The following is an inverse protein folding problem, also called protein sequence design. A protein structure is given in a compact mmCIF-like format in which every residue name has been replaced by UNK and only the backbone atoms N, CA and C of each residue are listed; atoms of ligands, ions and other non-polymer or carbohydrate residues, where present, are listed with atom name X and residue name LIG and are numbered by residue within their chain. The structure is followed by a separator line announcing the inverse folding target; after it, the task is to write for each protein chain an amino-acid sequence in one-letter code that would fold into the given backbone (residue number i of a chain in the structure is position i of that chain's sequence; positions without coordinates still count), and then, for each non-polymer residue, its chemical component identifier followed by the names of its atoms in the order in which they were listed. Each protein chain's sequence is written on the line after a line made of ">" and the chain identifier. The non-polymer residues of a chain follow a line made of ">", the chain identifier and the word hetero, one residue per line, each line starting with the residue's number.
data_IF_365651771038
#
_entry.id   IF_365651771038
#
_cell.length_a   1.000
_cell.length_b   1.000
_cell.length_c   1.000
_cell.angle_alpha   90.00
_cell.angle_beta   90.00
_cell.angle_gamma   90.00
#
_symmetry.space_group_name_H-M   'P 1'
#
loop_
_entity.id
_entity.type
_entity.pdbx_description
1 polymer ?
#
# COMPACT_ATOMS: atom_id res chain seq x y z
N UNK A 1 16.93 -6.15 20.37
CA UNK A 1 16.99 -5.98 22.01
C UNK A 1 16.75 -4.54 22.36
N UNK A 2 17.86 -3.66 21.80
CA UNK A 2 18.47 -2.68 22.01
C UNK A 2 16.97 -1.66 22.23
N UNK A 3 16.32 -1.43 21.13
CA UNK A 3 15.14 -0.49 20.71
C UNK A 3 14.47 -0.50 21.72
N UNK A 4 13.85 -1.34 22.12
CA UNK A 4 12.22 -0.93 23.67
C UNK A 4 13.12 -1.26 24.70
N UNK A 5 14.53 -0.77 25.12
CA UNK A 5 14.38 -0.86 26.53
C UNK A 5 14.23 0.64 27.36
N UNK A 6 14.37 1.81 26.38
CA UNK A 6 13.72 2.80 26.28
C UNK A 6 12.49 3.44 26.29
N UNK A 7 11.21 2.50 25.50
CA UNK A 7 10.21 2.90 25.63
C UNK A 7 9.03 2.75 27.01
N UNK A 8 8.56 3.69 26.99
CA UNK A 8 7.20 3.31 27.98
C UNK A 8 6.84 2.50 28.19
N UNK A 9 6.20 1.74 29.04
CA UNK A 9 5.04 0.44 29.16
C UNK A 9 3.75 1.12 28.42
N UNK A 10 3.60 2.25 28.63
CA UNK A 10 2.27 2.80 28.50
C UNK A 10 2.29 2.93 26.75
N UNK A 11 3.24 3.57 26.16
CA UNK A 11 3.22 3.49 25.03
C UNK A 11 3.40 1.99 24.32
N UNK A 12 4.13 0.76 25.02
CA UNK A 12 4.25 -0.52 24.16
C UNK A 12 2.67 -0.90 25.10
N UNK A 13 1.73 -0.69 25.85
CA UNK A 13 0.19 -1.56 25.46
C UNK A 13 -1.00 -0.76 25.23
N UNK A 14 -0.63 1.12 24.56
CA UNK A 14 -1.67 1.36 23.83
C UNK A 14 -1.25 0.88 22.18
N UNK A 15 0.01 0.44 21.87
CA UNK A 15 0.77 -0.04 20.74
C UNK A 15 -0.01 -1.75 20.44
N UNK A 16 -0.14 -2.36 21.55
CA UNK A 16 -0.36 -3.87 21.98
C UNK A 16 -2.47 -3.54 21.17
N UNK A 17 -2.95 -2.73 22.15
CA UNK A 17 -4.44 -2.79 21.60
C UNK A 17 -4.62 -2.58 20.35
N UNK A 18 -3.75 -1.28 19.84
CA UNK A 18 -4.43 -1.02 18.58
C UNK A 18 -3.98 -2.26 17.98
N UNK A 19 -3.20 -2.59 17.92
CA UNK A 19 -2.93 -3.89 17.01
C UNK A 19 -3.50 -5.13 17.10
N UNK A 20 -4.20 -5.54 18.13
CA UNK A 20 -5.21 -6.61 18.34
C UNK A 20 -6.90 -5.49 18.03
N UNK A 21 -6.55 -4.07 17.83
CA UNK A 21 -7.58 -4.00 17.60
C UNK A 21 -7.78 -4.05 15.89
N UNK A 22 -7.00 -3.63 15.32
CA UNK A 22 -6.30 -3.67 13.71
C UNK A 22 -6.43 -5.65 13.33
N UNK A 23 -6.43 -6.65 13.85
CA UNK A 23 -6.36 -7.85 13.84
C UNK A 23 -7.88 -8.20 14.00
N UNK A 24 -8.80 -7.72 14.69
CA UNK A 24 -9.83 -8.03 14.52
C UNK A 24 -11.08 -7.55 13.93
N UNK A 25 -10.53 -6.50 12.93
CA UNK A 25 -11.46 -5.44 12.06
C UNK A 25 -10.11 -5.37 10.61
N UNK A 26 -9.30 -5.78 10.31
CA UNK A 26 -8.69 -6.18 9.10
C UNK A 26 -8.69 -7.66 9.20
N UNK A 27 -9.48 -8.06 7.97
CA UNK A 27 -9.29 -9.45 7.66
C UNK A 27 -8.21 -10.21 6.75
N UNK A 28 -6.94 -9.81 7.38
CA UNK A 28 -5.59 -9.82 7.17
C UNK A 28 -4.70 -10.61 7.98
N UNK A 29 -3.90 -11.23 7.51
CA UNK A 29 -2.68 -11.86 8.90
C UNK A 29 -1.72 -10.68 8.62
N UNK A 30 -1.08 -10.44 9.68
CA UNK A 30 -0.06 -8.91 9.99
C UNK A 30 1.05 -9.57 10.40
N UNK A 31 2.43 -9.36 9.97
CA UNK A 31 3.45 -10.18 10.44
C UNK A 31 3.97 -9.70 11.66
N UNK A 32 4.51 -10.08 12.96
CA UNK A 32 4.95 -9.97 14.27
C UNK A 32 5.55 -9.00 14.21
N UNK A 33 6.40 -8.43 13.00
CA UNK A 33 7.46 -7.13 13.41
C UNK A 33 6.72 -5.81 13.86
N UNK A 34 5.43 -5.93 13.40
CA UNK A 34 4.38 -4.74 13.37
C UNK A 34 4.87 -4.64 15.44
N UNK A 35 4.89 -5.28 16.12
CA UNK A 35 4.97 -5.11 17.58
C UNK A 35 5.98 -4.42 17.65
N UNK A 36 7.04 -4.41 17.60
CA UNK A 36 8.47 -3.55 17.41
C UNK A 36 8.56 -2.81 16.21
N UNK A 37 7.94 -2.62 15.25
CA UNK A 37 8.01 -1.47 14.60
C UNK A 37 6.79 -0.22 14.38
N UNK A 38 5.96 -0.55 14.89
CA UNK A 38 5.13 0.75 15.21
C UNK A 38 4.89 0.96 16.57
N UNK A 39 5.25 0.14 17.52
CA UNK A 39 5.68 0.74 18.94
C UNK A 39 6.74 1.94 18.64
N UNK A 40 7.88 1.34 17.92
CA UNK A 40 9.20 2.22 17.33
C UNK A 40 8.81 3.55 17.00
N UNK A 41 7.62 3.26 15.90
CA UNK A 41 7.04 4.77 15.48
C UNK A 41 6.20 5.28 16.40
N UNK A 42 5.31 4.77 17.26
CA UNK A 42 4.09 5.65 17.91
C UNK A 42 5.40 6.73 19.06
N UNK A 43 6.32 5.95 19.39
CA UNK A 43 6.63 6.43 20.45
C UNK A 43 7.88 7.41 20.17
N UNK A 44 8.12 7.46 19.07
CA UNK A 44 9.50 8.43 18.20
C UNK A 44 8.35 9.99 17.78
N UNK A 45 7.01 9.13 17.53
CA UNK A 45 6.18 10.38 17.11
C UNK A 45 5.28 11.08 18.16
N UNK A 46 5.00 10.35 18.88
CA UNK A 46 4.98 11.07 20.40
C UNK A 46 6.14 11.89 21.08
N UNK A 47 7.29 11.65 21.04
CA UNK A 47 8.49 12.45 21.01
C UNK A 47 8.70 13.46 20.22
N UNK A 48 8.30 13.75 18.53
CA UNK A 48 8.52 14.32 17.80
C UNK A 48 7.38 15.67 18.26
N UNK A 49 6.12 15.26 18.50
CA UNK A 49 5.01 15.74 18.50
C UNK A 49 5.45 16.51 20.15
N UNK A 50 5.78 16.04 21.24
CA UNK A 50 6.26 17.14 22.30
C UNK A 50 7.69 18.23 22.02
N UNK A 51 8.00 17.62 20.61
CA UNK A 51 9.06 19.04 20.04
C UNK A 51 8.38 20.39 19.10
N UNK A 52 7.02 20.27 19.15
CA UNK A 52 6.41 20.72 18.08
C UNK A 52 6.40 20.63 17.07
N UNK A 53 7.22 19.24 15.94
CA UNK A 53 7.35 18.62 14.69
C UNK A 53 6.08 17.74 14.69
N UNK A 54 5.78 18.46 13.10
CA UNK A 54 4.51 17.81 12.62
C UNK A 54 5.33 17.14 11.20
N UNK A 55 5.12 16.26 10.67
CA UNK A 55 5.36 15.66 9.45
C UNK A 55 4.40 15.15 8.60
N UNK A 56 4.13 15.55 7.55
CA UNK A 56 3.27 15.68 6.37
C UNK A 56 3.59 14.46 5.87
N UNK A 57 2.06 13.32 5.40
CA UNK A 57 2.03 12.79 4.88
C UNK A 57 1.75 13.43 3.03
N UNK A 58 3.02 12.65 2.31
CA UNK A 58 3.13 13.34 0.57
C UNK A 58 2.10 12.51 0.35
N UNK A 59 1.67 10.92 0.69
CA UNK A 59 1.36 10.12 -0.28
C UNK A 59 -0.47 10.06 1.10
N UNK A 60 -0.57 10.98 1.66
CA UNK A 60 -1.73 10.85 2.36
C UNK A 60 -3.62 10.59 1.61
N UNK A 61 -3.28 11.33 0.59
CA UNK A 61 -4.17 10.88 -0.26
C UNK A 61 -4.58 9.85 -0.64
N UNK A 62 -3.42 8.82 -1.92
CA UNK A 62 -3.03 7.76 -1.93
C UNK A 62 -3.54 6.76 -1.19
N UNK A 63 -2.83 6.98 0.39
CA UNK A 63 -3.29 5.51 1.19
C UNK A 63 -4.57 5.63 1.62
N UNK A 64 -5.23 6.99 1.75
CA UNK A 64 -6.93 6.95 1.74
C UNK A 64 -7.46 6.15 0.97
N UNK A 65 -6.96 6.47 -0.03
CA UNK A 65 -7.63 5.97 -0.85
C UNK A 65 -7.59 4.12 -1.70
N UNK A 66 -6.23 4.03 -1.09
CA UNK A 66 -5.66 2.36 -2.23
C UNK A 66 -5.72 1.56 -0.72
N UNK A 67 -5.73 1.69 0.63
CA UNK A 67 -5.62 1.30 1.66
C UNK A 67 -6.60 1.75 2.63
N UNK A 68 -7.68 2.08 2.23
CA UNK A 68 -8.47 2.68 3.20
C UNK A 68 -8.69 2.18 4.34
N UNK A 69 -9.20 0.50 4.42
CA UNK A 69 -9.34 0.05 5.69
C UNK A 69 -8.08 0.09 6.80
N UNK A 70 -6.84 0.06 6.46
CA UNK A 70 -5.58 0.35 6.80
C UNK A 70 -5.47 1.80 7.64
N UNK A 71 -5.93 2.55 6.69
CA UNK A 71 -6.22 3.99 7.21
C UNK A 71 -7.39 4.39 8.15
N UNK A 72 -8.29 3.49 7.97
CA UNK A 72 -9.20 3.14 9.41
C UNK A 72 -8.35 3.34 10.57
N UNK A 73 -7.50 1.99 10.82
CA UNK A 73 -6.94 1.88 11.74
C UNK A 73 -5.91 2.62 12.26
N UNK A 74 -5.55 3.44 11.25
CA UNK A 74 -4.47 4.69 11.44
C UNK A 74 -5.34 5.54 12.01
N UNK A 75 -6.68 6.16 11.55
CA UNK A 75 -7.36 6.73 12.43
C UNK A 75 -7.93 6.43 14.15
N UNK A 76 -8.08 5.36 13.97
CA UNK A 76 -8.10 4.75 15.56
C UNK A 76 -7.50 5.09 16.51
N UNK A 77 -5.96 4.48 15.74
CA UNK A 77 -4.76 4.69 16.77
C UNK A 77 -4.43 6.10 16.82
N UNK A 78 -4.90 6.96 15.65
CA UNK A 78 -4.55 8.63 16.25
C UNK A 78 -5.84 9.06 17.26
N UNK A 79 -7.12 8.57 17.42
CA UNK A 79 -7.91 8.77 18.20
C UNK A 79 -8.09 8.32 19.83
N UNK A 80 -7.19 7.05 20.12
CA UNK A 80 -6.78 6.73 20.98
C UNK A 80 -5.79 7.27 21.78
N UNK A 81 -4.64 7.35 20.70
CA UNK A 81 -3.37 7.91 21.45
C UNK A 81 -3.88 9.76 21.43
N UNK A 82 -4.61 10.04 21.27
CA UNK A 82 -4.82 11.67 21.58
C UNK A 82 -6.28 11.58 22.86
N UNK A 83 -6.98 10.72 23.05
CA UNK A 83 -7.64 10.69 24.23
C UNK A 83 -6.81 10.46 25.85
N UNK A 84 -5.82 9.02 25.39
CA UNK A 84 -5.28 8.60 26.18
C UNK A 84 -4.06 9.00 26.93
N UNK A 85 -3.12 10.02 25.83
CA UNK A 85 -1.81 10.25 25.97
C UNK A 85 -2.03 12.07 25.90
N UNK A 86 -3.33 13.00 25.65
CA UNK A 86 -3.30 13.85 25.41
C UNK A 86 -2.62 14.65 24.04
N UNK A 87 -2.33 14.19 22.87
CA UNK A 87 -1.45 14.20 21.68
C UNK A 87 -2.43 14.84 21.23
N UNK A 88 -2.08 15.34 19.78
CA UNK A 88 -2.95 16.20 18.87
C UNK A 88 -2.45 15.71 17.33
N UNK A 89 -1.94 14.24 17.32
CA UNK A 89 -2.32 13.83 16.31
C UNK A 89 -2.74 14.15 14.98
N UNK A 90 -2.59 14.75 13.58
CA UNK A 90 -3.32 14.84 12.59
C UNK A 90 -3.42 13.49 11.91
N UNK A 91 -4.35 13.61 10.62
CA UNK A 91 -4.84 12.39 9.13
C UNK A 91 -3.38 12.02 8.96
N UNK A 92 -2.03 12.75 9.16
CA UNK A 92 -0.70 12.57 8.34
C UNK A 92 -0.38 11.41 8.95
N UNK A 93 -0.41 11.51 10.54
CA UNK A 93 0.75 10.53 11.76
C UNK A 93 -0.81 9.25 10.74
N UNK A 94 -2.18 9.26 11.04
CA UNK A 94 -3.16 8.22 10.89
C UNK A 94 -2.38 7.55 9.47
N UNK A 95 -1.83 8.02 8.13
CA UNK A 95 -1.37 8.01 7.08
C UNK A 95 -0.38 6.59 7.26
N UNK A 96 0.67 7.67 8.07
CA UNK A 96 2.04 7.05 8.60
C UNK A 96 1.87 5.72 9.36
N UNK A 97 0.55 5.55 10.36
CA UNK A 97 0.59 4.57 10.65
C UNK A 97 -0.13 3.39 10.62
N UNK A 98 -1.09 3.97 8.90
CA UNK A 98 -1.86 3.09 8.28
C UNK A 98 -0.80 2.13 7.00
N UNK A 99 0.25 2.80 7.47
CA UNK A 99 1.51 1.85 6.28
C UNK A 99 2.35 1.04 7.22
N UNK A 100 2.24 1.31 8.17
CA UNK A 100 2.71 0.12 9.38
C UNK A 100 2.20 -1.02 8.99
N UNK A 101 0.50 -0.90 8.74
CA UNK A 101 -0.51 -2.32 8.84
C UNK A 101 0.01 -2.68 7.36
N UNK A 102 -0.32 -1.70 6.11
CA UNK A 102 0.58 -2.14 5.09
C UNK A 102 1.75 -3.63 4.94
N UNK A 103 2.56 -2.39 5.39
CA UNK A 103 3.87 -3.33 5.88
C UNK A 103 3.88 -4.50 5.98
N UNK A 104 3.04 -5.04 7.13
CA UNK A 104 3.08 -6.02 7.82
C UNK A 104 1.71 -7.16 7.20
N UNK A 105 0.88 -6.67 6.58
CA UNK A 105 0.39 -7.25 5.56
C UNK A 105 1.19 -8.17 4.15
N UNK A 106 1.70 -7.17 3.76
CA UNK A 106 2.68 -7.55 2.67
C UNK A 106 3.75 -8.09 2.77
N UNK A 107 4.45 -8.14 4.05
CA UNK A 107 5.72 -8.13 4.06
C UNK A 107 6.42 -7.56 3.55
N UNK A 108 6.50 -6.56 3.48
CA UNK A 108 7.33 -5.41 2.70
C UNK A 108 8.00 -3.96 3.77
N UNK A 109 9.21 -3.17 3.48
CA UNK A 109 9.48 -1.98 4.09
C UNK A 109 8.28 -1.18 3.92
N UNK A 110 8.64 0.12 4.52
CA UNK A 110 8.31 1.32 4.71
C UNK A 110 8.16 2.10 2.87
N UNK A 111 9.81 1.93 2.66
CA UNK A 111 10.30 2.58 1.31
C UNK A 111 9.79 1.68 -0.07
N UNK A 112 9.28 0.38 0.05
CA UNK A 112 8.71 -0.28 -0.53
C UNK A 112 7.64 0.18 -0.81
N UNK A 113 6.80 0.05 0.13
CA UNK A 113 5.21 0.55 0.42
C UNK A 113 5.07 2.05 -0.10
N UNK A 114 5.64 2.97 0.02
CA UNK A 114 6.03 4.25 -1.13
C UNK A 114 6.27 3.86 -2.42
N UNK A 115 7.19 3.00 -2.66
CA UNK A 115 7.65 3.22 -3.92
C UNK A 115 6.18 2.21 -4.65
N UNK A 116 5.49 1.17 -4.31
CA UNK A 116 4.55 0.58 -4.82
C UNK A 116 2.92 1.19 -4.83
N UNK A 117 2.94 2.58 -3.82
CA UNK A 117 1.73 2.99 -3.49
C UNK A 117 2.09 4.51 -5.04
N UNK A 118 3.46 4.73 -5.24
CA UNK A 118 3.42 5.50 -6.50
C UNK A 118 3.72 5.00 -7.85
N UNK A 119 3.99 3.52 -7.72
CA UNK A 119 3.73 2.67 -8.37
C UNK A 119 2.04 3.12 -9.58
N UNK A 120 1.55 2.01 -8.63
CA UNK A 120 0.28 1.71 -8.47
C UNK A 120 -0.75 3.23 -9.56
N UNK A 121 0.28 4.24 -8.78
CA UNK A 121 -0.73 6.00 -8.96
C UNK A 121 -0.28 5.98 -10.56
N UNK A 122 0.59 6.27 -11.28
CA UNK A 122 1.73 6.17 -12.13
C UNK A 122 0.67 5.22 -13.59
N UNK A 123 1.13 4.32 -12.91
CA UNK A 123 -0.03 3.25 -13.94
C UNK A 123 -1.58 3.37 -14.19
N UNK A 124 -2.05 4.20 -13.06
CA UNK A 124 -3.40 4.59 -13.18
C UNK A 124 -3.85 5.82 -14.15
N UNK A 125 -2.66 6.68 -14.10
CA UNK A 125 -2.83 7.66 -14.38
C UNK A 125 -2.32 7.61 -16.26
N UNK A 126 -1.88 6.46 -16.29
CA UNK A 126 -0.88 6.19 -18.07
C UNK A 126 -2.18 5.52 -18.40
N UNK A 127 -2.77 4.71 -17.77
CA UNK A 127 -4.37 3.64 -18.09
C UNK A 127 -5.39 4.88 -18.80
N UNK A 128 -5.13 6.18 -17.63
CA UNK A 128 -6.50 7.29 -17.81
C UNK A 128 -6.26 8.05 -19.15
N UNK A 129 -4.29 8.37 -19.58
CA UNK A 129 -3.96 8.85 -20.75
C UNK A 129 -4.56 7.98 -21.68
N UNK A 130 -4.18 6.97 -21.74
CA UNK A 130 -3.94 6.22 -23.18
C UNK A 130 -5.25 6.31 -23.58
N UNK A 131 -6.32 5.23 -22.72
CA UNK A 131 -7.21 5.03 -22.64
C UNK A 131 -8.66 6.07 -23.10
N UNK A 132 -8.11 6.87 -22.87
CA UNK A 132 -8.57 8.02 -22.74
C UNK A 132 -10.19 8.47 -21.96
N UNK A 133 -10.02 7.94 -20.74
CA UNK A 133 -11.34 7.47 -19.89
C UNK A 133 -10.78 8.17 -18.24
N UNK A 134 -12.26 8.18 -18.06
CA UNK A 134 -11.87 8.35 -16.35
C UNK A 134 -12.96 7.58 -15.57
N UNK A 135 -11.80 6.86 -14.43
CA UNK A 135 -12.15 5.76 -13.58
C UNK A 135 -13.34 6.06 -12.93
N UNK A 136 -14.15 5.44 -12.34
CA UNK A 136 -15.47 5.51 -11.44
C UNK A 136 -14.84 4.79 -10.36
N UNK A 137 -14.48 5.13 -9.37
CA UNK A 137 -13.69 5.24 -8.02
C UNK A 137 -14.48 4.20 -7.19
N UNK A 138 -15.54 4.22 -7.32
CA UNK A 138 -17.15 3.74 -6.62
C UNK A 138 -17.26 2.15 -7.37
N UNK A 139 -16.46 2.35 -8.70
CA UNK A 139 -17.01 1.21 -9.60
C UNK A 139 -16.12 -0.62 -8.71
N UNK A 140 -16.82 -1.19 -8.93
CA UNK A 140 -16.33 -2.91 -8.50
C UNK A 140 -15.37 -2.83 -9.60
N UNK A 141 -15.11 -2.62 -10.92
CA UNK A 141 -13.71 -2.61 -11.73
C UNK A 141 -13.14 -1.99 -11.61
N UNK A 142 -13.24 -0.51 -11.18
CA UNK A 142 -11.91 -0.18 -10.29
C UNK A 142 -11.35 -0.93 -9.03
N UNK A 143 -12.40 -1.13 -8.40
CA UNK A 143 -11.55 -2.03 -6.90
C UNK A 143 -10.58 -3.25 -7.35
N UNK A 144 -11.45 -4.11 -7.97
CA UNK A 144 -10.49 -5.27 -8.96
C UNK A 144 -9.30 -4.81 -9.05
N UNK A 145 -9.26 -3.81 -9.95
CA UNK A 145 -7.56 -2.88 -10.86
C UNK A 145 -7.21 -2.74 -10.24
N UNK A 146 -7.11 -1.85 -8.98
CA UNK A 146 -6.66 -1.59 -8.04
C UNK A 146 -6.03 -2.66 -6.89
N UNK A 147 -6.96 -3.55 -6.71
CA UNK A 147 -6.42 -4.84 -5.89
C UNK A 147 -5.45 -5.65 -6.81
N UNK A 148 -5.53 -5.67 -8.04
CA UNK A 148 -4.54 -6.53 -9.01
C UNK A 148 -3.33 -6.08 -8.77
N UNK A 149 -2.94 -4.51 -8.90
CA UNK A 149 -1.95 -3.79 -9.01
C UNK A 149 -1.40 -3.84 -7.81
N UNK A 150 -1.85 -3.62 -6.38
CA UNK A 150 -0.99 -4.15 -5.51
C UNK A 150 -0.42 -5.37 -5.21
N UNK A 151 -1.23 -6.49 -6.03
CA UNK A 151 -0.46 -7.78 -5.87
C UNK A 151 0.39 -7.63 -6.80
N UNK A 152 0.48 -7.40 -8.19
CA UNK A 152 1.30 -7.00 -9.19
C UNK A 152 2.68 -6.66 -8.43
N UNK A 153 2.87 -5.11 -7.72
CA UNK A 153 3.26 -4.82 -7.35
C UNK A 153 3.88 -5.19 -6.19
N UNK A 154 3.55 -6.03 -5.46
CA UNK A 154 3.84 -7.36 -4.09
C UNK A 154 4.96 -8.11 -4.83
N UNK A 155 4.28 -8.81 -5.76
CA UNK A 155 5.35 -9.48 -6.40
C UNK A 155 6.40 -9.31 -7.09
N UNK A 156 6.29 -8.15 -7.59
CA UNK A 156 7.74 -7.26 -8.13
C UNK A 156 8.84 -7.38 -7.24
N UNK A 157 8.34 -6.43 -6.01
CA UNK A 157 9.15 -6.40 -5.13
C UNK A 157 10.12 -7.84 -4.17
N UNK A 158 8.76 -8.83 -3.70
CA UNK A 158 9.38 -9.93 -4.04
C UNK A 158 9.94 -11.05 -4.86
N UNK A 159 10.08 -10.01 -6.35
CA UNK A 159 10.28 -10.94 -7.43
C UNK A 159 9.64 -12.53 -7.15
N UNK A 160 8.56 -12.42 -7.12
CA UNK A 160 7.89 -14.09 -7.00
C UNK A 160 6.55 -13.43 -8.28
N UNK A 161 6.89 -12.99 -9.35
CA UNK A 161 6.13 -12.74 -11.02
C UNK A 161 5.69 -14.10 -11.11
N UNK A 162 4.83 -14.11 -11.77
CA UNK A 162 3.86 -15.19 -12.54
C UNK A 162 5.01 -15.50 -14.13
N UNK A 163 4.90 -16.77 -13.60
CA UNK A 163 5.71 -17.43 -14.66
C UNK A 163 4.97 -17.50 -16.21
N UNK A 164 5.69 -17.24 -17.52
CA UNK A 164 4.99 -17.45 -18.72
C UNK A 164 4.70 -18.69 -19.09
N UNK A 165 3.45 -18.94 -19.28
CA UNK A 165 2.69 -20.50 -19.21
C UNK A 165 1.84 -20.78 -20.36
N UNK A 166 1.21 -19.50 -20.81
CA UNK A 166 0.25 -19.51 -21.44
C UNK A 166 0.19 -18.27 -22.81
N UNK A 167 0.95 -18.63 -23.72
CA UNK A 167 1.29 -17.66 -24.82
C UNK A 167 -0.15 -17.94 -26.21
N UNK A 168 -1.11 -18.93 -26.24
CA UNK A 168 -1.86 -18.86 -26.45
C UNK A 168 -3.02 -17.96 -26.50
N UNK A 169 -3.58 -18.26 -24.48
CA UNK A 169 -4.43 -17.40 -24.81
C UNK A 169 -3.84 -15.69 -24.75
N UNK A 170 -3.01 -14.99 -24.23
CA UNK A 170 -2.14 -14.08 -24.86
C UNK A 170 -2.31 -13.62 -25.80
N UNK A 171 -2.07 -13.85 -27.14
CA UNK A 171 -2.51 -14.19 -28.50
C UNK A 171 -4.15 -13.70 -28.79
N UNK A 172 -5.09 -14.53 -28.21
CA UNK A 172 -5.80 -14.26 -27.79
C UNK A 172 -6.66 -12.86 -27.55
N UNK A 173 -6.15 -11.96 -26.62
CA UNK A 173 -6.33 -11.20 -26.05
C UNK A 173 -5.30 -10.13 -26.61
N UNK A 174 -4.29 -10.14 -27.41
CA UNK A 174 -3.94 -9.38 -28.20
C UNK A 174 -5.41 -9.18 -29.30
N UNK A 175 -5.52 -10.06 -30.01
CA UNK A 175 -6.44 -9.83 -31.07
C UNK A 175 -7.83 -9.53 -30.90
N UNK A 176 -8.34 -9.63 -29.54
CA UNK A 176 -9.73 -9.47 -29.00
C UNK A 176 -9.82 -7.84 -28.77
N UNK A 177 -9.10 -7.61 -27.88
CA UNK A 177 -8.82 -6.33 -26.97
C UNK A 177 -7.11 -5.90 -27.23
N UNK A 178 -7.04 -5.52 -28.50
CA UNK A 178 -6.01 -4.76 -29.14
C UNK A 178 -5.44 -3.10 -28.18
N UNK A 179 -6.36 -2.66 -28.11
CA UNK A 179 -5.72 -1.28 -27.26
C UNK A 179 -5.55 -1.64 -25.79
N UNK A 180 -6.24 -2.37 -24.73
CA UNK A 180 -6.20 -3.00 -23.41
C UNK A 180 -4.33 -3.38 -23.49
N UNK A 181 -4.55 -4.20 -24.79
CA UNK A 181 -3.06 -4.86 -24.70
C UNK A 181 -2.02 -4.33 -25.02
N UNK A 182 -2.05 -3.06 -25.79
CA UNK A 182 -1.03 -2.30 -26.11
C UNK A 182 -0.90 -1.29 -25.22
N UNK A 183 -1.81 -1.02 -24.30
CA UNK A 183 -1.60 -0.11 -22.93
C UNK A 183 -1.35 -0.78 -21.87
N UNK A 184 -1.63 -2.33 -21.78
CA UNK A 184 -0.88 -3.42 -20.60
C UNK A 184 1.15 -3.43 -20.66
N UNK A 185 1.36 -3.34 -22.22
CA UNK A 185 2.57 -3.42 -23.12
C UNK A 185 3.41 -1.69 -22.19
N UNK A 186 2.68 -0.49 -22.12
CA UNK A 186 3.24 0.51 -21.94
C UNK A 186 3.58 0.46 -20.49
N UNK A 187 2.29 -0.23 -19.70
CA UNK A 187 2.78 -0.24 -18.26
C UNK A 187 3.73 -0.87 -17.78
N UNK A 188 4.09 -2.39 -18.70
CA UNK A 188 5.32 -2.78 -18.86
C UNK A 188 6.77 -2.46 -18.93
N UNK A 189 6.64 -1.70 -19.80
CA UNK A 189 7.77 -0.34 -19.93
C UNK A 189 7.95 0.54 -18.92
N UNK A 190 6.82 1.18 -18.88
CA UNK A 190 6.85 2.22 -17.78
C UNK A 190 7.21 1.53 -16.21
N UNK A 191 7.00 0.43 -15.66
CA UNK A 191 7.56 -0.76 -14.34
C UNK A 191 9.36 -0.95 -14.91
N UNK A 192 9.54 -1.57 -15.70
CA UNK A 192 11.24 -1.44 -16.20
C UNK A 192 11.89 -0.29 -16.09
N UNK A 193 11.26 0.70 -16.81
CA UNK A 193 12.34 2.23 -16.73
C UNK A 193 12.07 2.80 -15.28
N UNK A 194 11.15 2.81 -15.02
CA UNK A 194 11.20 3.46 -13.38
C UNK A 194 10.90 2.59 -12.47
N UNK A 195 11.23 1.33 -12.12
CA UNK A 195 10.92 0.68 -11.14
C UNK A 195 12.29 -0.44 -11.26
N UNK A 196 12.96 -0.84 -12.51
CA UNK A 196 13.69 -2.00 -12.97
C UNK A 196 13.26 -2.95 -12.85
N UNK A 197 12.16 -3.46 -13.27
CA UNK A 197 11.38 -4.56 -12.63
C UNK A 197 10.90 -5.21 -14.12
N UNK A 198 11.10 -6.72 -14.79
CA UNK A 198 10.51 -7.04 -15.87
C UNK A 198 9.44 -7.95 -15.21
N UNK A 199 7.75 -7.23 -15.99
CA UNK A 199 6.90 -8.08 -15.85
C UNK A 199 6.74 -9.21 -16.94
N UNK A 200 6.18 -10.49 -16.73
CA UNK A 200 5.78 -11.44 -17.79
C UNK A 200 5.06 -10.70 -18.59
N UNK A 201 5.10 -12.24 -19.73
CA UNK A 201 3.99 -12.27 -20.90
C UNK A 201 2.23 -12.08 -19.56
N UNK A 202 2.38 -13.05 -18.72
CA UNK A 202 1.45 -13.54 -17.92
C UNK A 202 0.45 -12.34 -17.28
N UNK A 203 1.59 -11.40 -16.86
CA UNK A 203 1.14 -10.24 -15.55
C UNK A 203 0.74 -9.01 -17.12
N UNK A 204 1.30 -8.90 -18.23
CA UNK A 204 0.75 -8.12 -19.41
C UNK A 204 -0.79 -8.65 -19.56
N UNK A 205 -1.15 -9.76 -19.51
CA UNK A 205 -2.25 -10.18 -19.83
C UNK A 205 -3.22 -10.10 -18.82
N UNK A 206 -3.37 -10.25 -17.73
CA UNK A 206 -3.76 -10.03 -16.46
C UNK A 206 -3.75 -8.29 -16.44
N UNK A 207 -2.97 -7.53 -16.49
CA UNK A 207 -3.16 -6.04 -16.72
C UNK A 207 -4.45 -5.99 -17.80
N UNK A 208 -4.08 -6.44 -19.03
CA UNK A 208 -5.23 -6.46 -19.92
C UNK A 208 -6.25 -6.38 -19.90
N UNK A 209 -6.68 -7.80 -19.03
CA UNK A 209 -7.74 -7.70 -18.43
C UNK A 209 -8.80 -7.12 -17.49
N UNK A 210 -8.29 -6.28 -17.32
CA UNK A 210 -8.40 -5.34 -15.59
C UNK A 210 -8.69 -3.61 -16.83
N UNK A 211 -8.01 -3.67 -17.23
CA UNK A 211 -8.43 -2.57 -18.19
C UNK A 211 -8.81 -2.30 -19.07
#
# INVERSE_FOLDING_TARGET
>A
QEILENIPLEHMQLTSDIITYAKKNLNVQLNQSIYITLTDHINFAIQRQAQGIQLKNALLWEIKKFYHQEYLMGKYAIDLLNEKLGTKFSEDEAGFIALHFVNAEYDTTINDTFAMTNMIQGILELVKQEMDIEFDEESLHYERFVTHLKFLAQRLYRHELLKDEEIEFAKLMENKYPGEYECSKHIAEYIEKEYGGQISGEEIMFLAIHI
#
